data_IF_534484611104
#
_entry.id   IF_534484611104
#
_cell.length_a   1.000
_cell.length_b   1.000
_cell.length_c   1.000
_cell.angle_alpha   90.00
_cell.angle_beta   90.00
_cell.angle_gamma   90.00
#
_symmetry.space_group_name_H-M   'P 1'
#
loop_
_entity.id
_entity.type
_entity.pdbx_description
1 polymer ?
#
# COMPACT_ATOMS: atom_id res chain seq x y z
N UNK A 1 5.00 7.19 -11.32
CA UNK A 1 6.01 7.37 -10.13
C UNK A 1 5.00 6.44 -9.37
N UNK A 2 5.33 4.97 -8.98
CA UNK A 2 4.79 4.26 -7.88
C UNK A 2 5.09 4.32 -6.55
N UNK A 3 4.71 4.25 -5.52
CA UNK A 3 5.10 4.24 -4.15
C UNK A 3 3.91 3.77 -3.04
N UNK A 4 4.63 3.27 -2.11
CA UNK A 4 3.92 2.72 -0.61
C UNK A 4 3.92 3.78 0.24
N UNK A 5 2.82 3.83 1.35
CA UNK A 5 2.75 4.70 2.63
C UNK A 5 1.93 3.72 3.92
N UNK A 6 2.26 4.29 4.76
CA UNK A 6 1.52 3.46 6.27
C UNK A 6 1.35 2.15 5.86
N UNK A 7 2.38 1.05 5.53
CA UNK A 7 2.91 -0.11 5.89
C UNK A 7 2.49 -0.22 7.68
N UNK A 8 1.81 -1.63 7.53
CA UNK A 8 0.84 -1.91 9.13
C UNK A 8 1.04 -3.62 8.71
N UNK A 9 1.62 -4.21 9.58
CA UNK A 9 1.42 -5.81 10.12
C UNK A 9 0.31 -5.79 10.75
N UNK A 10 -0.89 -6.72 10.24
CA UNK A 10 -2.01 -7.09 10.50
C UNK A 10 -1.74 -8.19 11.51
N UNK A 11 -0.90 -9.22 10.71
CA UNK A 11 -1.19 -10.71 11.60
C UNK A 11 0.38 -11.09 11.25
N UNK A 12 0.77 -12.05 12.06
CA UNK A 12 2.28 -13.05 11.81
C UNK A 12 1.96 -14.13 12.20
N UNK A 13 2.60 -15.72 11.99
CA UNK A 13 2.81 -16.47 12.36
C UNK A 13 4.45 -16.89 11.90
N UNK A 14 4.94 -18.07 12.53
CA UNK A 14 6.51 -18.79 12.14
C UNK A 14 6.17 -18.60 10.44
N UNK A 15 5.25 -19.04 9.60
CA UNK A 15 5.36 -19.22 8.15
C UNK A 15 4.84 -18.14 7.15
N UNK A 16 4.24 -17.56 7.40
CA UNK A 16 3.13 -16.48 7.16
C UNK A 16 2.87 -15.00 7.86
N UNK A 17 2.91 -14.02 7.14
CA UNK A 17 2.84 -12.42 7.37
C UNK A 17 1.81 -12.05 6.48
N UNK A 18 0.57 -11.50 7.38
CA UNK A 18 -0.68 -10.55 6.30
C UNK A 18 -0.52 -8.81 6.87
N UNK A 19 0.09 -8.36 5.53
CA UNK A 19 0.37 -6.60 6.03
C UNK A 19 -0.72 -6.01 5.03
N UNK A 20 -0.91 -4.60 5.00
CA UNK A 20 -1.28 -3.69 4.49
C UNK A 20 -0.85 -2.55 4.22
N UNK A 21 -0.89 -1.94 3.52
CA UNK A 21 -0.39 -0.79 3.08
C UNK A 21 -1.16 0.32 1.88
N UNK A 22 -0.63 1.82 1.42
CA UNK A 22 -1.95 2.15 0.60
C UNK A 22 -0.12 2.30 -0.59
N UNK A 23 -0.80 1.68 -1.88
CA UNK A 23 -0.50 1.91 -3.26
C UNK A 23 -0.92 3.18 -3.74
N UNK A 24 0.65 3.85 -3.86
CA UNK A 24 -0.07 5.21 -4.28
C UNK A 24 0.54 5.32 -5.89
N UNK A 25 0.14 6.01 -7.06
CA UNK A 25 0.82 5.90 -8.48
C UNK A 25 0.39 7.29 -8.80
N UNK A 26 0.96 7.87 -9.42
CA UNK A 26 0.83 9.12 -10.13
C UNK A 26 1.15 8.50 -11.88
N UNK A 27 0.25 8.77 -13.01
CA UNK A 27 0.22 8.61 -14.46
C UNK A 27 -0.26 9.45 -15.06
N UNK A 28 -0.29 10.00 -15.64
CA UNK A 28 -0.71 11.07 -16.82
C UNK A 28 -0.99 12.37 -16.00
N UNK A 29 -0.67 13.03 -15.00
CA UNK A 29 -1.14 13.69 -14.17
C UNK A 29 -2.37 13.26 -12.90
N UNK A 30 -2.37 12.53 -12.59
CA UNK A 30 -3.52 11.70 -12.36
C UNK A 30 -3.08 10.79 -10.70
N UNK A 31 -3.48 11.19 -9.28
CA UNK A 31 -2.70 10.41 -8.51
C UNK A 31 -4.05 9.55 -7.98
N UNK A 32 -3.93 8.37 -7.96
CA UNK A 32 -4.58 7.30 -7.78
C UNK A 32 -4.22 6.45 -6.27
N UNK A 33 -4.97 6.02 -5.43
CA UNK A 33 -4.84 5.42 -3.85
C UNK A 33 -5.28 3.85 -4.29
N UNK A 34 -4.74 2.78 -3.54
CA UNK A 34 -5.78 1.63 -3.17
C UNK A 34 -4.81 1.13 -2.40
N UNK A 35 -5.40 0.91 -1.38
CA UNK A 35 -5.00 -0.41 0.42
C UNK A 35 -5.01 -1.76 -0.35
N UNK A 36 -3.86 -2.18 -0.25
CA UNK A 36 -3.32 -3.23 -0.33
C UNK A 36 -3.32 -3.92 0.83
N UNK A 37 -4.17 -5.20 0.84
CA UNK A 37 -3.48 -6.46 1.95
C UNK A 37 -2.59 -7.13 0.93
N UNK A 38 -2.11 -7.52 1.60
CA UNK A 38 -1.10 -8.86 1.12
C UNK A 38 -0.58 -9.79 2.26
N UNK A 39 -0.64 -11.36 1.68
CA UNK A 39 0.10 -12.23 2.36
C UNK A 39 0.80 -12.82 1.90
N UNK A 40 2.06 -13.07 3.03
CA UNK A 40 3.42 -13.61 2.57
C UNK A 40 3.72 -14.82 3.08
N UNK A 41 4.11 -15.49 2.51
CA UNK A 41 5.10 -16.60 3.10
C UNK A 41 6.87 -16.77 3.31
N UNK A 42 7.15 -17.00 4.02
CA UNK A 42 8.58 -17.06 4.28
C UNK A 42 9.24 -17.79 3.35
N UNK A 43 10.37 -17.52 2.52
CA UNK A 43 10.95 -17.79 1.61
C UNK A 43 12.47 -17.29 1.41
N UNK A 44 12.91 -18.22 2.04
CA UNK A 44 14.59 -17.62 2.19
C UNK A 44 15.18 -17.01 0.40
N UNK A 45 14.95 -18.07 -0.20
CA UNK A 45 15.35 -17.81 -1.45
C UNK A 45 14.82 -16.26 -2.09
N UNK A 46 13.45 -16.04 -1.61
CA UNK A 46 12.82 -15.12 -2.62
C UNK A 46 13.62 -13.60 -1.86
N UNK A 47 13.26 -12.39 -2.68
CA UNK A 47 13.59 -11.00 -2.23
C UNK A 47 12.90 -10.74 -1.12
N UNK A 48 14.06 -9.86 -0.04
CA UNK A 48 13.35 -9.99 1.13
C UNK A 48 12.65 -10.90 2.10
N UNK A 49 12.91 -11.98 1.72
CA UNK A 49 13.07 -13.32 2.07
C UNK A 49 11.41 -13.85 2.65
N UNK A 50 10.62 -13.24 1.54
CA UNK A 50 8.99 -13.06 1.55
C UNK A 50 8.84 -13.41 0.30
N UNK A 51 8.17 -14.30 0.03
CA UNK A 51 7.29 -14.79 -1.70
C UNK A 51 5.59 -14.30 -1.33
N UNK A 52 5.06 -13.57 -2.05
CA UNK A 52 3.95 -13.22 -2.52
C UNK A 52 2.84 -14.26 -2.62
N UNK A 53 2.27 -14.52 -1.87
CA UNK A 53 0.82 -15.62 -2.21
C UNK A 53 -0.55 -14.74 -2.71
N UNK A 54 -0.70 -13.91 -2.35
CA UNK A 54 -2.50 -13.25 -2.61
C UNK A 54 -2.20 -11.59 -2.11
N UNK A 55 -2.60 -10.68 -3.14
CA UNK A 55 -3.22 -9.84 -2.81
C UNK A 55 -4.41 -9.52 -2.65
N UNK A 56 -5.12 -8.95 -1.87
CA UNK A 56 -6.67 -8.05 -2.11
C UNK A 56 -6.57 -6.34 -1.89
N UNK A 57 -7.18 -6.04 -3.64
CA UNK A 57 -6.39 -4.63 -3.54
C UNK A 57 -8.63 -3.93 -3.79
N UNK A 58 -8.57 -2.32 -2.83
CA UNK A 58 -9.19 -1.77 -2.63
C UNK A 58 -9.19 -0.62 -3.41
N UNK A 59 -9.58 0.21 -4.09
CA UNK A 59 -9.25 1.86 -4.59
C UNK A 59 -10.02 2.53 -4.13
N UNK A 60 -9.39 3.56 -3.33
CA UNK A 60 -9.80 5.11 -2.35
C UNK A 60 -9.59 6.31 -3.08
N UNK A 61 -10.20 7.02 -2.56
CA UNK A 61 -10.17 8.46 -2.59
C UNK A 61 -8.73 8.79 -2.26
N UNK A 62 -7.44 9.70 -2.79
CA UNK A 62 -6.24 9.97 -2.43
C UNK A 62 -7.30 10.97 -1.08
N UNK A 63 -6.40 10.95 0.05
CA UNK A 63 -6.80 11.74 1.08
C UNK A 63 -7.24 13.79 0.10
N UNK A 64 -7.94 14.06 0.20
CA UNK A 64 -7.70 15.50 -0.73
C UNK A 64 -7.07 16.28 0.26
N UNK A 65 -6.55 17.15 -0.85
CA UNK A 65 -5.51 17.77 -0.07
C UNK A 65 -5.76 19.08 1.43
N UNK A 66 -5.40 18.64 2.15
CA UNK A 66 -5.76 19.70 3.15
C UNK A 66 -5.52 20.71 2.90
N UNK A 67 -5.08 21.46 2.42
CA UNK A 67 -4.23 22.84 2.32
C UNK A 67 -4.86 23.75 0.78
N UNK A 68 -6.37 23.48 0.97
CA UNK A 68 -7.39 24.53 -0.29
C UNK A 68 -8.01 25.33 0.08
N UNK A 69 -7.89 25.32 1.35
CA UNK A 69 -8.51 26.41 2.22
C UNK A 69 -7.18 27.28 3.15
N UNK A 70 -6.90 28.60 2.47
CA UNK A 70 -6.45 29.29 2.72
C UNK A 70 -5.89 30.60 1.36
N UNK A 71 -7.22 31.37 0.71
CA UNK A 71 -6.95 32.26 -0.44
C UNK A 71 -8.17 32.77 -1.35
N UNK A 72 -8.59 33.79 -0.53
CA UNK A 72 -9.60 34.47 -0.98
C UNK A 72 -10.58 35.58 0.06
N UNK A 73 -9.84 36.32 0.92
CA UNK A 73 -9.91 37.46 1.39
C UNK A 73 -9.94 38.70 0.48
#
# INVERSE_FOLDING_TARGET
RLWTQRPRLLWRSQEALLAQYEEWQRFEGRTTVRLSTVLFVRDDTAPGRLRWVRVHETWIEPPGDAGSAAGGG
#
